data_IF_235439045622
#
_entry.id   IF_235439045622
#
_cell.length_a   1.000
_cell.length_b   1.000
_cell.length_c   1.000
_cell.angle_alpha   90.00
_cell.angle_beta   90.00
_cell.angle_gamma   90.00
#
_symmetry.space_group_name_H-M   'P 1'
#
loop_
_entity.id
_entity.type
_entity.pdbx_description
1 polymer ?
#
# COMPACT_ATOMS: atom_id res chain seq x y z
N UNK A 1 -31.10 -42.31 54.06
CA UNK A 1 -31.52 -41.52 52.68
C UNK A 1 -31.81 -39.85 53.26
N UNK A 2 -30.68 -38.98 52.68
CA UNK A 2 -31.06 -37.50 52.69
C UNK A 2 -29.87 -37.11 51.99
N UNK A 3 -29.60 -36.71 50.38
CA UNK A 3 -29.11 -35.92 49.54
C UNK A 3 -28.27 -34.52 50.18
N UNK A 4 -26.67 -35.00 49.57
CA UNK A 4 -26.15 -34.25 48.86
C UNK A 4 -26.29 -32.36 48.78
N UNK A 5 -25.61 -31.75 49.52
CA UNK A 5 -25.37 -30.57 49.10
C UNK A 5 -23.88 -29.45 48.40
N UNK A 6 -23.75 -29.75 47.66
CA UNK A 6 -22.30 -29.02 47.15
C UNK A 6 -22.41 -27.91 47.29
N UNK A 7 -21.74 -27.03 47.90
CA UNK A 7 -21.28 -25.59 47.52
C UNK A 7 -21.07 -25.03 46.13
N UNK A 8 -22.30 -24.50 45.63
CA UNK A 8 -22.07 -23.94 44.13
C UNK A 8 -21.49 -22.75 44.24
N UNK A 9 -20.57 -22.29 45.11
CA UNK A 9 -20.59 -20.64 44.88
C UNK A 9 -18.72 -20.18 44.54
N UNK A 10 -18.08 -20.88 43.70
CA UNK A 10 -17.03 -20.25 43.62
C UNK A 10 -16.71 -20.76 42.34
N UNK A 11 -17.82 -20.60 41.20
CA UNK A 11 -17.52 -20.86 39.92
C UNK A 11 -18.08 -20.19 38.87
N UNK A 12 -18.13 -18.74 39.61
CA UNK A 12 -19.08 -18.12 38.68
C UNK A 12 -18.73 -16.62 38.46
N UNK A 13 -17.29 -16.17 38.71
CA UNK A 13 -17.11 -15.36 38.73
C UNK A 13 -15.40 -15.20 37.65
N UNK A 14 -15.05 -16.54 37.17
CA UNK A 14 -14.10 -16.23 36.41
C UNK A 14 -14.54 -16.08 34.70
N UNK A 15 -15.81 -16.53 34.35
CA UNK A 15 -16.03 -16.35 33.22
C UNK A 15 -16.59 -14.97 32.43
N UNK A 16 -17.08 -13.86 33.39
CA UNK A 16 -17.67 -13.00 32.94
C UNK A 16 -16.24 -12.01 32.69
N UNK A 17 -14.70 -12.16 32.83
CA UNK A 17 -14.08 -11.26 32.81
C UNK A 17 -13.17 -11.20 31.40
N UNK A 18 -13.82 -12.47 30.44
CA UNK A 18 -13.19 -13.14 29.53
C UNK A 18 -13.68 -12.54 28.21
N UNK A 19 -15.10 -11.84 28.25
CA UNK A 19 -16.42 -11.53 27.38
C UNK A 19 -16.02 -10.23 26.64
N UNK A 20 -15.26 -9.34 27.67
CA UNK A 20 -15.14 -8.13 27.14
C UNK A 20 -13.80 -7.84 26.53
N UNK A 21 -13.09 -8.64 26.35
CA UNK A 21 -11.98 -8.47 25.20
C UNK A 21 -11.84 -8.32 23.90
N UNK A 22 -13.36 -8.77 23.41
CA UNK A 22 -13.62 -9.53 22.16
C UNK A 22 -14.07 -8.65 21.02
N UNK A 23 -14.36 -7.59 21.31
CA UNK A 23 -14.59 -6.20 20.67
C UNK A 23 -14.52 -5.42 19.53
N UNK A 24 -12.91 -5.16 20.51
CA UNK A 24 -12.18 -3.74 19.13
C UNK A 24 -11.42 -4.16 18.05
N UNK A 25 -11.44 -4.88 17.27
CA UNK A 25 -11.63 -4.80 15.57
C UNK A 25 -12.57 -4.99 14.86
N UNK A 26 -13.23 -3.61 15.09
CA UNK A 26 -14.12 -3.68 14.13
C UNK A 26 -13.18 -2.74 12.95
N UNK A 27 -13.06 -4.07 11.89
CA UNK A 27 -12.41 -3.74 10.95
C UNK A 27 -13.01 -2.65 10.00
N UNK A 28 -12.51 -1.14 9.93
CA UNK A 28 -13.39 -0.33 9.42
C UNK A 28 -13.01 -0.73 7.74
N UNK A 29 -14.32 -0.99 7.29
CA UNK A 29 -14.65 -1.29 5.85
C UNK A 29 -14.37 -0.33 5.30
N UNK A 30 -13.40 0.46 4.58
CA UNK A 30 -13.20 1.48 3.68
C UNK A 30 -13.63 1.39 2.31
N UNK A 31 -14.59 1.19 1.76
CA UNK A 31 -14.87 1.12 0.27
C UNK A 31 -14.09 2.19 -0.25
N UNK A 32 -13.40 1.81 -1.38
CA UNK A 32 -12.71 3.14 -2.34
C UNK A 32 -13.43 3.78 -3.07
N UNK A 33 -13.73 5.47 -2.39
CA UNK A 33 -14.40 6.09 -2.71
C UNK A 33 -14.49 6.51 -4.91
N UNK A 34 -15.67 6.45 -5.21
CA UNK A 34 -15.43 6.49 -6.45
C UNK A 34 -14.90 7.39 -7.25
N UNK A 35 -13.89 7.39 -8.36
CA UNK A 35 -12.81 8.29 -9.39
C UNK A 35 -13.91 8.86 -10.02
N UNK A 36 -14.73 10.12 -10.03
CA UNK A 36 -15.07 11.11 -10.94
C UNK A 36 -14.72 10.84 -12.25
N UNK A 37 -15.16 10.85 -13.30
CA UNK A 37 -14.37 10.16 -14.84
C UNK A 37 -13.69 11.55 -15.60
N UNK A 38 -14.29 12.43 -15.10
CA UNK A 38 -13.92 14.04 -15.34
C UNK A 38 -12.35 14.61 -14.59
N UNK A 39 -11.73 13.96 -13.61
CA UNK A 39 -10.41 14.13 -13.13
C UNK A 39 -9.77 13.83 -13.55
N UNK A 40 -8.64 15.01 -13.60
CA UNK A 40 -7.07 15.24 -14.24
C UNK A 40 -6.57 14.12 -13.87
N UNK A 41 -5.40 14.35 -14.48
CA UNK A 41 -4.33 13.46 -13.64
C UNK A 41 -3.64 13.98 -12.64
N UNK A 42 -3.30 15.38 -12.68
CA UNK A 42 -2.93 16.29 -11.66
C UNK A 42 -4.04 15.48 -10.49
N UNK A 43 -5.17 15.75 -10.27
CA UNK A 43 -6.25 16.06 -9.41
C UNK A 43 -6.27 14.65 -8.44
N UNK A 44 -6.42 13.30 -9.73
CA UNK A 44 -5.87 11.93 -8.99
C UNK A 44 -4.64 12.00 -8.44
N UNK A 45 -3.07 12.34 -9.08
CA UNK A 45 -2.04 12.18 -8.25
C UNK A 45 -2.57 12.85 -7.09
N UNK A 46 -3.17 14.01 -6.63
CA UNK A 46 -3.15 14.49 -5.73
C UNK A 46 -4.13 14.27 -4.71
N UNK A 47 -5.32 13.45 -4.89
CA UNK A 47 -6.13 12.42 -4.22
C UNK A 47 -4.92 11.13 -3.74
N UNK A 48 -4.34 10.83 -4.30
CA UNK A 48 -3.42 9.56 -4.07
C UNK A 48 -2.55 9.98 -2.90
N UNK A 49 -2.01 11.27 -3.21
CA UNK A 49 -0.98 11.80 -2.24
C UNK A 49 -1.42 11.56 -1.03
N UNK A 50 -2.36 12.64 -1.09
CA UNK A 50 -3.39 12.95 0.22
C UNK A 50 -4.10 11.62 1.28
N UNK A 51 -4.60 10.45 0.22
CA UNK A 51 -4.82 9.37 0.86
C UNK A 51 -3.55 8.88 1.66
N UNK A 52 -2.29 9.14 0.74
CA UNK A 52 -1.23 7.81 1.29
C UNK A 52 -0.93 8.72 2.72
N UNK A 53 -0.70 10.36 2.71
CA UNK A 53 -0.07 11.41 3.76
C UNK A 53 -1.46 11.19 4.79
N UNK A 54 -2.48 10.54 4.74
CA UNK A 54 -3.48 10.05 6.06
C UNK A 54 -3.57 8.96 6.55
N UNK A 55 -2.30 8.15 5.85
CA UNK A 55 -1.86 6.72 6.24
C UNK A 55 -3.28 5.72 5.45
N UNK A 56 -3.80 6.32 4.15
CA UNK A 56 -4.85 5.16 3.67
C UNK A 56 -4.15 4.82 2.63
N UNK A 57 -3.25 3.64 2.84
CA UNK A 57 -1.89 3.13 1.79
C UNK A 57 -2.60 2.56 0.58
N UNK A 58 -4.21 1.35 0.78
CA UNK A 58 -4.48 0.78 -0.36
C UNK A 58 -5.53 1.99 -1.17
N UNK A 59 -6.07 2.92 -0.69
CA UNK A 59 -6.39 4.30 -1.28
C UNK A 59 -5.50 4.84 -2.35
N UNK A 60 -4.76 4.89 -1.64
CA UNK A 60 -3.28 5.77 -2.50
C UNK A 60 -3.01 4.78 -3.64
N UNK A 61 -2.81 3.54 -3.78
CA UNK A 61 -2.64 2.95 -4.70
C UNK A 61 -4.04 2.40 -5.21
N UNK A 62 -4.85 2.57 -5.02
CA UNK A 62 -6.13 2.64 -6.02
C UNK A 62 -6.15 3.74 -6.90
N UNK A 63 -5.90 4.87 -6.32
CA UNK A 63 -5.91 5.99 -7.01
C UNK A 63 -4.65 6.13 -7.92
N UNK A 64 -3.24 5.69 -7.39
CA UNK A 64 -2.48 5.45 -8.53
C UNK A 64 -2.74 4.65 -9.94
N UNK A 65 -3.22 3.13 -9.24
CA UNK A 65 -3.78 2.58 -10.69
C UNK A 65 -4.55 3.35 -11.53
N UNK A 66 -5.67 4.07 -10.93
CA UNK A 66 -6.65 4.84 -11.84
C UNK A 66 -6.11 5.44 -12.55
N UNK A 67 -4.76 6.82 -11.94
CA UNK A 67 -4.11 7.63 -12.69
C UNK A 67 -3.62 6.63 -14.00
N UNK A 68 -2.47 5.72 -13.84
CA UNK A 68 -2.16 4.20 -14.91
C UNK A 68 -2.98 4.25 -15.88
N UNK A 69 -4.29 4.02 -15.41
CA UNK A 69 -5.64 3.23 -16.15
C UNK A 69 -5.72 4.14 -17.21
N UNK A 70 -6.38 5.66 -16.83
CA UNK A 70 -6.66 6.68 -17.79
C UNK A 70 -5.91 7.23 -18.36
N UNK A 71 -4.54 7.59 -17.88
CA UNK A 71 -3.59 8.82 -18.57
C UNK A 71 -2.16 7.84 -18.65
N UNK A 72 -1.54 6.60 -18.42
CA UNK A 72 -1.04 5.94 -18.43
C UNK A 72 0.44 5.50 -20.08
N UNK A 73 -0.56 6.22 -21.25
CA UNK A 73 -0.35 6.16 -22.74
C UNK A 73 0.49 7.48 -22.57
N UNK A 74 0.59 8.40 -21.82
CA UNK A 74 1.45 9.41 -21.43
C UNK A 74 2.59 8.92 -20.48
N UNK A 75 4.10 9.05 -21.15
CA UNK A 75 5.12 7.81 -20.74
C UNK A 75 5.21 8.82 -19.09
N UNK A 76 5.38 9.77 -18.89
CA UNK A 76 5.76 10.32 -18.20
C UNK A 76 4.61 10.60 -16.99
N UNK A 77 3.27 9.86 -16.98
CA UNK A 77 1.74 10.16 -16.21
C UNK A 77 2.46 8.83 -15.78
N UNK A 78 2.57 7.36 -16.40
CA UNK A 78 2.80 6.19 -16.18
C UNK A 78 4.12 5.83 -15.53
N UNK A 79 5.03 6.99 -15.84
CA UNK A 79 6.84 6.77 -14.55
C UNK A 79 5.99 7.55 -13.36
N UNK A 80 5.47 8.33 -13.53
CA UNK A 80 5.08 8.78 -11.85
C UNK A 80 4.40 7.99 -11.24
N UNK A 81 3.27 7.36 -12.10
CA UNK A 81 1.98 6.76 -11.13
C UNK A 81 2.72 5.39 -10.59
N UNK A 82 3.78 4.78 -11.60
CA UNK A 82 4.31 3.38 -11.16
C UNK A 82 5.59 3.48 -9.98
N UNK A 83 6.13 4.67 -10.13
CA UNK A 83 7.08 5.23 -8.82
C UNK A 83 6.66 5.73 -7.74
N UNK A 84 5.50 6.25 -7.61
CA UNK A 84 4.43 6.48 -6.44
C UNK A 84 3.97 5.05 -5.72
N UNK A 85 4.05 3.83 -6.55
CA UNK A 85 3.64 2.60 -6.26
C UNK A 85 4.54 1.72 -5.61
N UNK A 86 5.67 1.76 -6.28
CA UNK A 86 6.87 1.37 -5.81
C UNK A 86 7.50 1.68 -4.55
N UNK A 87 7.36 3.09 -4.89
CA UNK A 87 7.96 4.10 -3.65
C UNK A 87 7.11 3.71 -2.23
N UNK A 88 5.66 3.54 -2.17
CA UNK A 88 4.55 2.91 -0.84
C UNK A 88 4.97 1.79 -0.77
N UNK A 89 5.71 0.43 -1.87
CA UNK A 89 5.93 -0.82 -0.85
C UNK A 89 7.08 -0.69 -0.49
N UNK A 90 7.96 -0.16 -1.26
CA UNK A 90 9.51 0.29 -0.30
C UNK A 90 9.11 0.54 1.32
N UNK A 91 8.78 1.95 1.33
CA UNK A 91 8.13 2.13 2.68
C UNK A 91 7.53 1.35 3.49
N UNK A 92 6.29 0.27 3.05
CA UNK A 92 6.21 -0.57 3.56
C UNK A 92 7.20 -1.96 3.67
N UNK A 93 8.07 -1.82 3.05
CA UNK A 93 9.21 -3.16 2.98
C UNK A 93 8.71 -4.43 2.30
N UNK A 94 7.88 -4.21 1.32
CA UNK A 94 7.13 -5.19 0.33
C UNK A 94 7.85 -4.98 -1.00
N UNK A 95 9.06 -5.81 -0.52
CA UNK A 95 10.48 -5.83 -1.54
C UNK A 95 9.96 -6.58 -2.68
N UNK A 96 9.58 -7.41 -2.47
CA UNK A 96 8.57 -8.67 -3.70
C UNK A 96 7.55 -7.78 -4.47
N UNK A 97 7.32 -6.53 -4.74
CA UNK A 97 6.06 -5.88 -5.44
C UNK A 97 6.93 -4.45 -5.78
N UNK A 98 8.15 -4.11 -4.56
CA UNK A 98 9.42 -2.73 -5.05
C UNK A 98 9.50 -3.08 -6.20
N UNK A 99 10.50 -4.34 -6.22
CA UNK A 99 11.55 -4.57 -6.87
C UNK A 99 11.23 -4.56 -8.70
N UNK A 100 9.98 -5.46 -9.01
CA UNK A 100 9.86 -5.26 -10.33
C UNK A 100 9.43 -4.14 -10.77
N UNK A 101 8.78 -3.17 -10.04
CA UNK A 101 8.57 -1.57 -10.58
C UNK A 101 9.26 -1.11 -10.65
N UNK A 102 10.39 -1.19 -9.66
CA UNK A 102 11.30 -0.34 -9.89
C UNK A 102 12.61 -0.31 -11.16
N UNK A 103 12.62 -1.83 -11.40
CA UNK A 103 13.47 -2.45 -12.43
C UNK A 103 12.88 -2.02 -13.79
N UNK A 104 12.03 -2.48 -13.67
CA UNK A 104 10.28 -1.73 -14.93
C UNK A 104 10.93 -0.75 -15.23
N UNK A 105 10.80 0.57 -14.32
CA UNK A 105 10.96 2.09 -14.75
C UNK A 105 12.45 2.57 -14.84
N UNK A 106 13.33 1.64 -14.26
CA UNK A 106 15.08 1.74 -14.76
C UNK A 106 15.16 1.22 -15.90
N UNK A 107 14.91 0.00 -16.39
CA UNK A 107 14.69 -0.34 -18.26
C UNK A 107 14.00 0.47 -18.73
N UNK A 108 12.92 1.05 -18.58
CA UNK A 108 12.10 1.90 -19.79
C UNK A 108 13.80 3.41 -19.75
N UNK A 109 14.04 4.08 -18.35
CA UNK A 109 14.93 5.11 -18.99
C UNK A 109 16.18 4.51 -19.74
N UNK A 110 16.52 3.21 -19.75
CA UNK A 110 18.03 2.77 -19.88
C UNK A 110 17.52 2.35 -21.70
N UNK A 111 16.35 2.07 -21.87
CA UNK A 111 15.85 2.04 -23.21
C UNK A 111 15.42 3.16 -24.03
N UNK A 112 15.47 3.95 -23.46
CA UNK A 112 15.32 5.72 -24.08
C UNK A 112 16.41 6.69 -24.30
N UNK A 113 16.03 7.14 -25.49
CA UNK A 113 16.92 8.41 -25.44
C UNK A 113 17.40 9.05 -24.69
N UNK A 114 18.69 10.06 -23.86
CA UNK A 114 18.56 10.93 -22.81
C UNK A 114 18.14 11.68 -23.04
N UNK A 115 17.32 12.32 -22.06
CA UNK A 115 16.49 13.04 -21.48
C UNK A 115 14.76 13.11 -22.55
N UNK A 116 14.40 11.91 -22.57
CA UNK A 116 13.14 11.84 -23.07
C UNK A 116 12.41 11.95 -22.06
N UNK A 117 12.86 11.67 -20.70
CA UNK A 117 11.82 11.64 -19.32
C UNK A 117 12.39 12.65 -18.64
N UNK A 118 11.54 13.36 -17.30
CA UNK A 118 11.79 13.39 -16.25
C UNK A 118 13.12 13.05 -15.73
N UNK A 119 14.76 13.22 -15.00
CA UNK A 119 15.38 12.74 -14.52
C UNK A 119 15.41 12.10 -13.16
N UNK A 120 14.56 13.22 -12.55
CA UNK A 120 14.18 13.20 -10.89
C UNK A 120 13.65 11.65 -10.52
N UNK A 121 12.74 11.12 -11.53
CA UNK A 121 12.42 10.09 -10.92
C UNK A 121 13.19 8.81 -11.35
N UNK A 122 14.49 8.43 -12.29
CA UNK A 122 15.43 7.66 -12.01
C UNK A 122 16.31 7.76 -11.02
N UNK A 123 16.66 8.86 -10.94
CA UNK A 123 17.11 9.41 -9.39
C UNK A 123 16.43 8.76 -8.47
N UNK A 124 15.11 8.84 -8.13
CA UNK A 124 14.22 8.32 -6.81
C UNK A 124 14.32 6.68 -6.86
N UNK A 125 14.22 6.25 -8.63
CA UNK A 125 13.98 5.41 -8.50
C UNK A 125 15.51 4.21 -7.80
N UNK A 126 16.66 4.43 -8.35
CA UNK A 126 18.02 4.31 -7.85
C UNK A 126 17.94 4.09 -6.12
N UNK A 127 17.56 5.90 -5.95
CA UNK A 127 17.23 5.64 -4.35
C UNK A 127 16.97 4.89 -3.78
N UNK A 128 15.57 4.26 -4.04
CA UNK A 128 14.85 3.43 -3.08
C UNK A 128 15.12 1.85 -3.68
N UNK A 129 15.88 1.33 -5.00
CA UNK A 129 16.61 0.51 -4.68
C UNK A 129 17.38 0.24 -4.16
N UNK A 130 18.55 1.07 -3.89
CA UNK A 130 19.74 1.37 -2.65
C UNK A 130 19.42 0.72 -1.76
N UNK A 131 17.95 1.06 -0.94
CA UNK A 131 17.12 0.54 0.12
C UNK A 131 16.52 -0.57 0.49
N UNK A 132 16.79 -1.80 -0.88
CA UNK A 132 16.71 -3.05 -0.66
C UNK A 132 18.08 -3.95 -0.15
N UNK A 133 17.42 -4.69 0.75
CA UNK A 133 18.58 -5.76 1.54
C UNK A 133 18.47 -6.33 0.37
N UNK A 134 20.24 -6.74 0.45
CA UNK A 134 20.96 -7.98 -0.66
C UNK A 134 20.22 -9.06 -1.15
N UNK A 135 19.17 -9.69 0.30
CA UNK A 135 19.10 -10.41 0.24
C UNK A 135 17.60 -11.25 -0.66
N UNK A 136 16.92 -9.77 -1.18
CA UNK A 136 16.03 -9.69 -2.38
C UNK A 136 16.56 -8.85 -3.24
N UNK A 137 17.76 -8.93 -3.90
CA UNK A 137 18.15 -8.86 -4.82
C UNK A 137 19.14 -9.34 -5.89
N UNK A 138 19.08 -11.35 -5.45
CA UNK A 138 19.65 -11.75 -5.37
C UNK A 138 18.43 -13.42 -6.07
N UNK A 139 17.26 -12.46 -6.62
CA UNK A 139 16.41 -13.51 -6.95
C UNK A 139 16.47 -13.46 -8.48
N UNK A 140 17.07 -13.40 -9.40
CA UNK A 140 17.24 -13.42 -10.75
C UNK A 140 17.50 -14.27 -10.71
#
# INVERSE_FOLDING_TARGET
>A
MKQLIIKKTTFFSAVLALALSGALFTACQTSNPEVPANLTAREIIQKAQNAYNAGREKQALYYYDTLIARYGMNTVTYIEGKYEIAHIYVKAKKWDKAIPVLKEIKNLYASSLPGSYPGEYLKMVENDLAKVPEKYLKQE
#
